data_IF_779057357248
#
_entry.id   IF_779057357248
#
_cell.length_a   1.000
_cell.length_b   1.000
_cell.length_c   1.000
_cell.angle_alpha   90.00
_cell.angle_beta   90.00
_cell.angle_gamma   90.00
#
_symmetry.space_group_name_H-M   'P 1'
#
loop_
_entity.id
_entity.type
_entity.pdbx_description
1 polymer ?
#
# COMPACT_ATOMS: atom_id res chain seq x y z
N UNK A 1 -13.38 -1.17 7.91
CA UNK A 1 -12.60 0.07 8.39
C UNK A 1 -13.31 1.94 7.38
N UNK A 2 -12.58 1.60 6.26
CA UNK A 2 -12.94 2.61 5.35
C UNK A 2 -14.36 3.16 5.07
N UNK A 3 -14.82 2.33 4.64
CA UNK A 3 -16.50 2.83 4.27
C UNK A 3 -17.06 3.56 5.40
N UNK A 4 -17.29 2.65 6.57
CA UNK A 4 -18.01 3.02 8.04
C UNK A 4 -17.15 5.08 8.34
N UNK A 5 -16.00 5.28 8.13
CA UNK A 5 -15.02 6.16 8.61
C UNK A 5 -15.45 7.14 7.69
N UNK A 6 -15.67 7.00 5.81
CA UNK A 6 -16.33 8.08 5.11
C UNK A 6 -17.69 7.78 5.56
N UNK A 7 -18.44 7.36 5.98
CA UNK A 7 -19.73 7.35 6.15
C UNK A 7 -19.79 8.55 7.24
N UNK A 8 -19.18 8.29 8.27
CA UNK A 8 -19.39 8.91 9.62
C UNK A 8 -18.40 11.07 9.23
N UNK A 9 -18.18 10.69 8.86
CA UNK A 9 -17.03 12.02 7.86
C UNK A 9 -18.04 12.31 6.93
N UNK A 10 -18.90 12.01 6.00
CA UNK A 10 -20.19 12.95 5.42
C UNK A 10 -20.82 12.80 6.25
N UNK A 11 -21.19 12.56 6.95
CA UNK A 11 -22.53 13.01 8.12
C UNK A 11 -21.74 14.41 8.48
N UNK A 12 -20.97 14.18 9.47
CA UNK A 12 -20.46 15.50 9.81
C UNK A 12 -19.98 16.47 9.03
N UNK A 13 -19.12 16.37 7.87
CA UNK A 13 -19.50 17.31 6.68
C UNK A 13 -20.66 18.11 5.94
N UNK A 14 -21.76 17.42 6.54
CA UNK A 14 -22.90 17.81 6.36
C UNK A 14 -23.45 18.57 7.43
N UNK A 15 -23.07 19.25 8.56
CA UNK A 15 -23.23 19.85 9.47
C UNK A 15 -22.15 21.08 9.43
N UNK A 16 -20.60 21.16 8.86
CA UNK A 16 -19.70 22.08 8.77
C UNK A 16 -19.92 23.02 8.21
N UNK A 17 -21.50 23.92 7.88
CA UNK A 17 -21.99 25.43 7.77
C UNK A 17 -21.19 25.72 6.30
N UNK A 18 -20.79 25.62 5.21
CA UNK A 18 -21.12 25.87 3.86
C UNK A 18 -21.68 25.14 3.24
N UNK A 19 -22.56 26.24 2.25
CA UNK A 19 -23.40 25.53 1.56
C UNK A 19 -23.32 24.40 -0.12
N UNK A 20 -22.92 23.54 0.16
CA UNK A 20 -22.57 22.42 -0.75
C UNK A 20 -23.52 21.71 -1.18
N UNK A 21 -23.38 21.75 -2.70
CA UNK A 21 -24.41 21.00 -3.66
C UNK A 21 -24.35 19.76 -3.47
N UNK A 22 -24.44 18.74 -2.85
CA UNK A 22 -24.21 17.63 -2.16
C UNK A 22 -24.34 16.12 -3.98
N UNK A 23 -25.42 16.74 -4.22
CA UNK A 23 -25.42 15.75 -5.94
C UNK A 23 -24.35 16.08 -6.72
N UNK A 24 -24.02 17.86 -7.10
CA UNK A 24 -22.66 18.06 -7.57
C UNK A 24 -21.49 17.56 -7.35
N UNK A 25 -21.28 17.53 -5.78
CA UNK A 25 -20.40 17.31 -5.06
C UNK A 25 -19.95 15.41 -5.25
N UNK A 26 -21.48 14.67 -5.18
CA UNK A 26 -21.07 13.59 -5.16
C UNK A 26 -20.45 13.12 -6.35
N UNK A 27 -21.26 13.53 -7.65
CA UNK A 27 -20.78 13.14 -8.77
C UNK A 27 -19.62 13.62 -9.44
N UNK A 28 -18.92 14.79 -8.65
CA UNK A 28 -17.41 14.83 -9.07
C UNK A 28 -16.76 14.10 -8.39
N UNK A 29 -16.72 13.58 -6.89
CA UNK A 29 -16.44 12.82 -6.51
C UNK A 29 -16.42 11.20 -7.11
N UNK A 30 -17.91 11.00 -8.04
CA UNK A 30 -17.62 9.84 -8.54
C UNK A 30 -16.65 9.61 -9.98
N UNK A 31 -17.18 10.90 -10.83
CA UNK A 31 -15.78 11.07 -11.62
C UNK A 31 -14.62 10.64 -11.68
N UNK A 32 -14.28 11.49 -10.38
CA UNK A 32 -12.68 11.46 -9.92
C UNK A 32 -12.31 9.87 -9.53
N UNK A 33 -12.87 9.27 -8.71
CA UNK A 33 -12.82 7.68 -8.20
C UNK A 33 -12.94 6.52 -9.49
N UNK A 34 -13.54 7.11 -10.75
CA UNK A 34 -13.70 6.14 -11.66
C UNK A 34 -11.94 5.75 -12.53
N UNK A 35 -11.37 6.51 -12.69
CA UNK A 35 -9.75 6.24 -12.77
C UNK A 35 -8.86 5.30 -11.80
N UNK A 36 -9.50 5.64 -10.47
CA UNK A 36 -8.71 4.69 -9.30
C UNK A 36 -9.59 2.94 -9.88
N UNK A 37 -10.52 3.08 -9.33
CA UNK A 37 -11.71 1.93 -10.01
C UNK A 37 -11.52 0.86 -11.26
N UNK A 38 -11.04 2.36 -12.45
CA UNK A 38 -10.25 1.23 -13.61
C UNK A 38 -8.75 0.24 -13.10
N UNK A 39 -7.92 1.46 -12.65
CA UNK A 39 -6.75 0.44 -12.01
C UNK A 39 -6.88 -0.95 -11.28
N UNK A 40 -8.20 -0.54 -10.26
CA UNK A 40 -8.30 -1.75 -9.35
C UNK A 40 -8.81 -3.39 -10.23
N UNK A 41 -10.15 -2.72 -10.94
CA UNK A 41 -10.46 -3.69 -11.53
C UNK A 41 -9.22 -4.49 -12.37
N UNK A 42 -8.42 -3.80 -13.25
CA UNK A 42 -7.39 -4.65 -14.07
C UNK A 42 -6.36 -5.33 -13.11
N UNK A 43 -6.15 -4.84 -11.77
CA UNK A 43 -4.82 -5.91 -10.81
C UNK A 43 -6.22 -7.13 -10.65
N UNK A 44 -7.17 -6.76 -10.42
CA UNK A 44 -8.69 -7.79 -9.71
C UNK A 44 -8.65 -9.08 -10.97
N UNK A 45 -8.53 -8.61 -12.17
CA UNK A 45 -8.10 -9.48 -13.36
C UNK A 45 -6.79 -10.12 -13.05
N UNK A 46 -6.16 -9.37 -13.22
CA UNK A 46 -4.62 -9.97 -13.29
C UNK A 46 -4.35 -11.11 -12.08
N UNK A 47 -4.91 -10.74 -10.51
CA UNK A 47 -4.96 -11.70 -9.65
C UNK A 47 -5.78 -12.83 -10.15
N UNK A 48 -6.57 -12.91 -10.85
CA UNK A 48 -7.27 -13.78 -11.15
C UNK A 48 -6.73 -15.11 -12.70
N UNK A 49 -5.94 -14.15 -13.52
CA UNK A 49 -4.74 -14.96 -14.42
C UNK A 49 -4.07 -15.77 -13.24
N UNK A 50 -3.30 -15.36 -12.87
CA UNK A 50 -2.02 -15.58 -12.07
C UNK A 50 -2.61 -16.66 -10.77
N UNK A 51 -4.21 -16.76 -10.10
CA UNK A 51 -4.49 -17.87 -9.54
C UNK A 51 -4.58 -19.02 -10.60
N UNK A 52 -5.52 -18.59 -11.62
CA UNK A 52 -5.68 -19.87 -12.75
C UNK A 52 -4.72 -20.08 -13.21
N UNK A 53 -3.39 -20.01 -13.68
CA UNK A 53 -2.07 -20.07 -13.97
C UNK A 53 -1.48 -21.05 -12.98
N UNK A 54 -1.23 -20.45 -11.38
CA UNK A 54 -0.87 -21.40 -10.63
C UNK A 54 0.26 -20.48 -10.16
N UNK A 55 0.48 -19.70 -10.97
CA UNK A 55 2.01 -18.31 -10.91
C UNK A 55 1.83 -17.82 -9.02
N UNK A 56 0.49 -17.97 -8.49
CA UNK A 56 0.79 -17.24 -7.58
C UNK A 56 0.89 -18.31 -6.21
N UNK A 57 0.45 -19.79 -6.55
CA UNK A 57 1.39 -20.58 -5.80
C UNK A 57 2.77 -20.88 -5.98
N UNK A 58 3.46 -20.73 -7.37
CA UNK A 58 4.46 -20.99 -7.72
C UNK A 58 5.33 -19.90 -6.83
N UNK A 59 5.16 -18.57 -6.64
CA UNK A 59 5.57 -17.19 -5.60
C UNK A 59 5.79 -17.63 -4.42
N UNK A 60 4.81 -18.41 -3.62
CA UNK A 60 4.72 -18.90 -2.53
C UNK A 60 5.27 -20.12 -1.92
N UNK A 61 5.83 -20.74 -3.09
CA UNK A 61 6.72 -22.40 -3.16
C UNK A 61 8.06 -21.48 -2.97
N UNK A 62 8.33 -20.53 -4.24
CA UNK A 62 10.06 -20.05 -4.28
C UNK A 62 10.14 -19.42 -2.73
N UNK A 63 9.43 -18.58 -2.08
CA UNK A 63 9.16 -18.24 -1.23
C UNK A 63 9.64 -18.72 -0.25
N UNK A 64 8.44 -19.84 0.48
CA UNK A 64 9.33 -20.63 1.14
C UNK A 64 10.29 -21.48 0.84
N UNK A 65 10.92 -22.09 -0.14
CA UNK A 65 12.45 -22.36 -0.51
C UNK A 65 13.12 -21.18 -0.38
N UNK A 66 13.05 -19.65 -0.30
CA UNK A 66 14.02 -19.17 -0.20
C UNK A 66 14.00 -18.90 1.36
N UNK A 67 15.25 -18.73 1.92
CA UNK A 67 16.09 -18.30 3.22
C UNK A 67 15.67 -17.48 3.84
N UNK A 68 15.11 -16.84 4.87
CA UNK A 68 14.36 -16.31 6.17
C UNK A 68 14.88 -14.53 5.55
N UNK A 69 16.30 -14.32 5.53
CA UNK A 69 17.06 -13.10 5.66
C UNK A 69 16.79 -12.68 3.88
N UNK A 70 16.43 -13.59 3.04
CA UNK A 70 16.44 -13.28 1.43
C UNK A 70 14.82 -12.91 1.53
N UNK A 71 14.18 -13.95 1.73
CA UNK A 71 12.53 -13.44 1.90
C UNK A 71 12.05 -11.57 2.51
N UNK A 72 12.69 -11.59 3.63
CA UNK A 72 12.03 -9.94 4.32
C UNK A 72 13.11 -9.65 3.23
N UNK A 73 14.20 -9.33 2.59
CA UNK A 73 15.33 -8.63 1.63
C UNK A 73 14.27 -8.05 0.36
N UNK A 74 13.64 -9.30 -0.08
CA UNK A 74 12.50 -9.79 -0.95
C UNK A 74 11.11 -8.97 -0.69
N UNK A 75 10.73 -8.57 0.65
CA UNK A 75 9.90 -7.95 0.53
C UNK A 75 10.10 -6.10 0.52
N UNK A 76 11.20 -6.46 1.19
CA UNK A 76 11.84 -4.69 1.79
C UNK A 76 11.89 -3.91 0.68
N UNK A 77 12.54 -5.23 -1.09
CA UNK A 77 12.71 -4.40 -2.42
C UNK A 77 11.44 -4.47 -3.29
N UNK A 78 11.14 -5.91 -3.22
CA UNK A 78 10.37 -5.64 -4.17
C UNK A 78 8.61 -5.59 -4.23
N UNK A 79 8.49 -5.27 -2.68
CA UNK A 79 7.06 -4.94 -2.24
C UNK A 79 7.11 -2.97 -2.60
N UNK A 80 7.72 -2.43 -2.71
CA UNK A 80 7.98 -1.08 -2.30
C UNK A 80 7.84 -0.53 -4.15
N UNK A 81 9.05 -1.44 -4.55
CA UNK A 81 9.23 -1.41 -5.96
C UNK A 81 7.68 -1.46 -6.91
N UNK A 82 7.16 -2.85 -6.79
CA UNK A 82 5.52 -2.73 -7.20
C UNK A 82 4.46 -1.54 -6.72
N UNK A 83 4.99 -1.12 -5.27
CA UNK A 83 4.19 -0.28 -4.85
C UNK A 83 4.18 1.10 -4.81
N UNK A 84 5.17 1.42 -5.81
CA UNK A 84 5.69 2.51 -6.78
C UNK A 84 4.13 2.19 -8.04
N UNK A 85 4.37 1.51 -8.77
CA UNK A 85 3.52 1.44 -9.50
C UNK A 85 2.22 1.47 -9.56
N UNK A 86 1.53 0.37 -8.58
CA UNK A 86 0.75 1.02 -7.42
C UNK A 86 0.35 -0.09 -6.12
N UNK A 87 0.33 0.98 -5.14
CA UNK A 87 0.18 0.66 -3.98
C UNK A 87 -0.84 -0.44 -3.83
N UNK A 88 -1.86 -0.39 -4.41
CA UNK A 88 -3.45 -1.13 -4.08
C UNK A 88 -3.30 -2.57 -4.61
N UNK A 89 -2.37 -1.92 -5.96
CA UNK A 89 -1.65 -3.51 -7.05
C UNK A 89 -0.96 -4.27 -6.32
N UNK A 90 0.28 -3.62 -5.77
CA UNK A 90 1.36 -4.63 -5.18
C UNK A 90 0.56 -5.58 -3.80
N UNK A 91 0.20 -4.72 -2.81
CA UNK A 91 -0.85 -4.94 -1.55
C UNK A 91 -1.69 -6.75 -2.16
N UNK A 92 -2.73 -6.15 -3.29
CA UNK A 92 -3.48 -7.88 -3.55
C UNK A 92 -2.80 -8.64 -4.51
N UNK A 93 -1.31 -8.46 -5.22
CA UNK A 93 -0.51 -9.00 -5.80
C UNK A 93 0.57 -9.89 -5.36
N UNK A 94 1.01 -9.28 -4.75
CA UNK A 94 2.18 -9.96 -4.00
C UNK A 94 2.44 -10.07 -2.60
N UNK A 95 0.83 -8.82 -1.71
CA UNK A 95 0.59 -9.31 -0.27
C UNK A 95 0.12 -10.02 -0.18
N UNK A 96 -0.65 -11.02 -0.40
CA UNK A 96 -0.84 -12.44 -0.14
C UNK A 96 0.15 -13.48 -0.51
N UNK A 97 1.09 -13.51 -1.19
CA UNK A 97 1.99 -14.86 -1.21
C UNK A 97 3.23 -14.34 -0.36
N UNK A 98 3.27 -12.98 0.26
CA UNK A 98 4.27 -12.87 1.45
C UNK A 98 4.27 -12.75 2.44
N UNK A 99 2.96 -12.95 2.82
CA UNK A 99 1.69 -12.86 4.33
C UNK A 99 1.93 -14.48 3.86
N UNK A 100 1.25 -15.49 3.05
CA UNK A 100 1.11 -16.76 3.30
C UNK A 100 3.21 -17.18 3.31
N UNK A 101 4.01 -16.69 2.91
CA UNK A 101 5.32 -17.16 3.60
C UNK A 101 5.52 -17.48 4.94
N UNK A 102 5.18 -16.00 5.00
CA UNK A 102 5.45 -15.49 6.48
C UNK A 102 4.51 -16.20 7.59
N UNK A 103 3.34 -16.91 7.59
CA UNK A 103 2.36 -17.29 8.22
C UNK A 103 3.05 -18.30 9.36
N UNK A 104 3.84 -18.80 9.00
CA UNK A 104 4.73 -19.80 10.57
C UNK A 104 5.58 -18.65 11.21
N UNK A 105 5.79 -17.24 10.86
CA UNK A 105 6.13 -16.85 11.67
C UNK A 105 6.02 -15.64 13.09
N UNK A 106 4.40 -16.13 12.81
CA UNK A 106 3.66 -15.11 13.89
C UNK A 106 2.00 -14.84 13.74
N UNK A 107 2.04 -13.71 14.65
CA UNK A 107 0.64 -13.09 14.10
C UNK A 107 0.48 -12.52 12.99
N UNK A 108 -0.09 -13.07 11.93
CA UNK A 108 -0.94 -12.73 10.76
C UNK A 108 -1.58 -11.27 10.46
N UNK A 109 -2.38 -11.34 11.58
CA UNK A 109 -2.58 -9.66 11.33
C UNK A 109 -1.59 -8.43 11.57
N UNK A 110 -0.87 -8.50 12.12
CA UNK A 110 0.61 -7.29 12.57
C UNK A 110 1.38 -8.05 11.27
N UNK A 111 1.65 -8.56 10.74
CA UNK A 111 2.32 -8.94 9.46
C UNK A 111 1.50 -8.08 8.53
N UNK A 112 0.07 -9.07 7.97
CA UNK A 112 -0.32 -8.28 7.28
C UNK A 112 -0.58 -6.82 6.91
N UNK A 113 -0.14 -6.08 8.27
CA UNK A 113 -0.15 -4.69 8.09
C UNK A 113 0.81 -4.26 8.02
N UNK A 114 2.17 -4.85 8.48
CA UNK A 114 3.49 -4.72 8.00
C UNK A 114 3.94 -4.17 6.62
N UNK A 115 3.37 -5.28 5.92
CA UNK A 115 2.78 -5.86 4.64
C UNK A 115 2.64 -4.44 3.98
N UNK A 116 1.01 -4.04 4.11
CA UNK A 116 0.35 -3.24 3.89
C UNK A 116 0.55 -1.69 3.85
N UNK A 117 1.74 -1.63 4.95
CA UNK A 117 2.16 -0.34 5.41
C UNK A 117 3.67 -0.52 4.26
N UNK A 118 4.55 -1.25 4.13
CA UNK A 118 5.59 -1.47 3.35
C UNK A 118 5.57 -1.36 1.84
N UNK A 119 3.99 -1.69 1.72
CA UNK A 119 3.31 -1.55 0.78
C UNK A 119 3.07 0.25 -0.10
N UNK A 120 2.41 0.75 1.25
CA UNK A 120 1.95 1.91 1.03
C UNK A 120 3.24 3.43 0.75
N UNK A 121 4.36 2.75 1.52
CA UNK A 121 5.42 3.57 0.90
C UNK A 121 6.37 3.58 -0.16
N UNK A 122 5.84 2.42 -1.20
CA UNK A 122 6.22 2.47 -2.67
C UNK A 122 5.56 3.74 -2.87
N UNK A 123 3.90 4.66 -2.66
CA UNK A 123 3.95 5.69 -3.40
C UNK A 123 4.36 6.77 -3.37
N UNK A 124 5.56 6.89 -2.56
CA UNK A 124 6.99 7.89 -2.37
C UNK A 124 8.17 7.77 -3.34
N UNK A 125 8.04 6.38 -3.83
CA UNK A 125 8.89 6.27 -4.89
C UNK A 125 8.98 6.65 -6.01
N UNK A 126 9.90 6.44 -6.77
CA UNK A 126 10.26 8.00 -8.14
C UNK A 126 9.63 7.67 -9.16
N UNK A 127 9.22 6.08 -9.95
CA UNK A 127 8.38 6.53 -10.96
C UNK A 127 6.80 6.60 -10.99
N UNK A 128 6.25 6.72 -9.64
CA UNK A 128 4.85 7.13 -9.36
C UNK A 128 4.75 7.59 -8.37
N UNK A 129 5.42 8.86 -8.16
CA UNK A 129 5.03 10.32 -6.84
C UNK A 129 4.24 10.90 -7.17
N UNK A 130 3.03 10.76 -7.13
CA UNK A 130 1.72 11.50 -7.58
C UNK A 130 1.57 12.61 -6.09
N UNK A 131 1.94 11.99 -4.84
CA UNK A 131 1.97 12.97 -3.68
C UNK A 131 3.57 14.00 -3.59
N UNK A 132 4.62 13.11 -4.65
CA UNK A 132 6.01 13.90 -4.18
C UNK A 132 5.23 14.84 -5.39
N UNK A 133 5.05 14.70 -6.58
CA UNK A 133 4.92 15.66 -8.02
C UNK A 133 3.84 16.92 -7.68
N UNK A 134 3.16 15.98 -6.75
CA UNK A 134 1.61 17.48 -6.04
C UNK A 134 2.38 18.27 -5.14
N UNK A 135 3.47 17.68 -4.33
CA UNK A 135 4.03 18.69 -3.03
C UNK A 135 4.76 19.35 -3.76
N UNK A 136 5.72 19.00 -5.08
CA UNK A 136 7.04 19.86 -5.63
C UNK A 136 6.09 20.85 -6.34
N UNK A 137 4.99 20.48 -6.95
CA UNK A 137 4.29 21.60 -8.00
C UNK A 137 3.43 22.87 -6.77
N UNK A 138 3.82 22.27 -5.55
CA UNK A 138 2.81 23.24 -4.38
C UNK A 138 4.21 24.20 -3.97
N UNK A 139 5.52 23.61 -3.71
CA UNK A 139 6.64 24.48 -3.49
C UNK A 139 7.34 24.75 -4.36
N UNK A 140 6.75 24.73 -5.64
CA UNK A 140 7.92 24.88 -7.03
C UNK A 140 9.54 24.64 -7.13
N UNK A 141 9.53 23.58 -6.27
CA UNK A 141 11.28 22.47 -6.21
C UNK A 141 11.06 21.80 -7.02
N UNK A 142 12.45 21.31 -8.06
CA UNK A 142 12.35 20.13 -8.50
C UNK A 142 12.67 18.76 -7.54
N UNK A 143 11.57 18.06 -7.95
CA UNK A 143 10.99 16.82 -7.39
C UNK A 143 12.50 15.81 -6.85
N UNK A 144 13.61 15.84 -7.84
CA UNK A 144 14.69 15.26 -7.37
C UNK A 144 15.46 16.33 -5.60
N UNK A 145 15.06 17.49 -5.04
CA UNK A 145 15.68 17.80 -4.69
C UNK A 145 14.76 17.53 -3.01
N UNK A 146 13.05 17.56 -3.35
CA UNK A 146 12.24 16.91 -2.36
C UNK A 146 12.47 15.20 -2.10
N UNK A 147 12.85 14.69 -2.98
CA UNK A 147 13.06 13.35 -2.69
C UNK A 147 14.22 13.05 -1.78
N UNK A 148 15.64 13.54 -2.12
CA UNK A 148 16.18 13.58 -1.05
C UNK A 148 15.94 13.82 0.31
N UNK A 149 15.44 14.61 0.85
CA UNK A 149 14.56 15.03 1.73
C UNK A 149 13.82 14.07 2.38
N UNK A 150 12.80 13.29 1.30
CA UNK A 150 11.71 12.46 1.63
C UNK A 150 12.46 10.70 2.03
N UNK A 151 13.74 10.87 1.32
CA UNK A 151 14.55 9.42 1.49
C UNK A 151 14.99 9.23 3.03
N UNK A 152 15.27 9.85 3.93
CA UNK A 152 15.71 10.06 5.29
C UNK A 152 14.04 9.13 6.49
N UNK A 153 12.75 10.04 5.72
CA UNK A 153 12.05 9.67 6.53
C UNK A 153 11.26 8.24 5.76
N UNK A 154 11.77 7.75 4.75
CA UNK A 154 10.91 6.89 3.83
C UNK A 154 12.14 5.57 4.27
N UNK A 155 13.15 5.71 4.89
CA UNK A 155 13.96 4.67 4.95
C UNK A 155 13.81 3.92 6.88
N UNK A 156 13.23 5.13 7.43
CA UNK A 156 13.08 5.20 8.93
C UNK A 156 11.45 4.02 8.95
N UNK A 157 10.60 4.79 8.05
CA UNK A 157 9.69 3.50 7.69
C UNK A 157 9.68 2.67 7.36
N UNK A 158 10.89 2.30 5.92
CA UNK A 158 10.69 0.58 6.06
C UNK A 158 11.85 0.33 7.27
N UNK A 159 12.52 0.39 7.94
CA UNK A 159 12.90 0.06 8.84
C UNK A 159 11.95 -0.29 10.43
N UNK A 160 11.16 0.49 10.15
CA UNK A 160 10.18 0.34 11.22
C UNK A 160 9.35 -0.81 10.70
N UNK A 161 8.99 -0.94 9.65
CA UNK A 161 8.03 -1.96 8.89
C UNK A 161 8.58 -3.55 8.67
N UNK A 162 9.80 -3.22 8.67
CA UNK A 162 11.12 -4.43 8.74
C UNK A 162 11.09 -4.52 10.20
N UNK A 163 11.49 -3.91 11.31
CA UNK A 163 11.41 -4.58 13.13
C UNK A 163 9.75 -5.32 13.13
N UNK A 164 8.88 -4.50 12.95
CA UNK A 164 7.52 -5.16 12.64
C UNK A 164 7.15 -6.62 12.68
N UNK A 165 7.81 -7.12 11.13
CA UNK A 165 8.39 -7.91 10.67
C UNK A 165 8.92 -8.75 11.39
N UNK A 166 9.98 -8.32 12.02
CA UNK A 166 11.03 -9.43 12.64
C UNK A 166 10.66 -9.71 14.51
N UNK A 167 9.82 -9.25 14.94
CA UNK A 167 9.39 -9.07 16.27
C UNK A 167 7.60 -9.04 16.36
N UNK A 168 6.99 -9.47 15.72
CA UNK A 168 5.33 -9.86 15.48
C UNK A 168 4.97 -10.26 16.59
N UNK A 169 5.66 -10.96 17.72
CA UNK A 169 5.29 -11.51 18.85
C UNK A 169 5.11 -10.48 19.85
N UNK A 170 6.33 -9.27 20.02
CA UNK A 170 6.33 -8.40 21.00
C UNK A 170 4.98 -7.26 20.48
N UNK A 171 4.82 -6.92 19.81
CA UNK A 171 3.43 -6.28 18.67
C UNK A 171 2.37 -6.79 19.37
N UNK A 172 1.56 -7.83 19.54
CA UNK A 172 1.04 -8.68 19.44
C UNK A 172 -0.05 -7.63 20.32
N UNK A 173 0.02 -6.75 21.72
CA UNK A 173 -0.52 -5.94 22.48
C UNK A 173 -1.39 -4.60 21.71
N UNK A 174 -0.78 -4.65 20.06
CA UNK A 174 -1.93 -3.29 19.69
C UNK A 174 -2.75 -4.56 18.55
N UNK A 175 -3.42 -5.58 18.52
CA UNK A 175 -4.79 -5.82 18.57
C UNK A 175 -5.43 -6.61 19.26
#
# INVERSE_FOLDING_TARGET
GMPLIFAICSVAAMFTGRKFKALETVRDAIHTTIPVLGKLVGVGMFIQVMTLTGVRGYIVINCLSLGPVLLYLAICLAMPAFGAVSSYGAASVLGVPFLLALLASGNQIIIAAALSFICCLGDLMPPTALAGNYAARIVELKYSRVLVHCIAPFVLLVLFGLALLLWPNAFAFLV
#
